data_IF_545467048583
#
_entry.id   IF_545467048583
#
_cell.length_a   1.000
_cell.length_b   1.000
_cell.length_c   1.000
_cell.angle_alpha   90.00
_cell.angle_beta   90.00
_cell.angle_gamma   90.00
#
_symmetry.space_group_name_H-M   'P 1'
#
loop_
_entity.id
_entity.type
_entity.pdbx_description
1 polymer ?
#
# COMPACT_ATOMS: atom_id res chain seq x y z
N UNK A 1 -25.99 4.33 -4.20
CA UNK A 1 -25.22 6.12 -3.97
C UNK A 1 -23.83 5.05 -3.13
N UNK A 2 -23.67 4.21 -2.50
CA UNK A 2 -22.33 3.93 -2.03
C UNK A 2 -21.19 2.89 -2.95
N UNK A 3 -21.31 2.87 -3.84
CA UNK A 3 -20.79 2.20 -4.93
C UNK A 3 -19.84 3.77 -5.61
N UNK A 4 -20.85 4.75 -6.19
CA UNK A 4 -20.27 5.89 -6.85
C UNK A 4 -19.49 6.97 -5.94
N UNK A 5 -19.65 6.86 -4.64
CA UNK A 5 -19.00 7.36 -3.30
C UNK A 5 -17.43 7.11 -3.24
N UNK A 6 -17.38 5.70 -3.41
CA UNK A 6 -16.40 4.66 -3.23
C UNK A 6 -15.41 5.25 -4.17
N UNK A 7 -16.05 4.97 -5.69
CA UNK A 7 -15.51 5.15 -6.75
C UNK A 7 -14.76 6.78 -7.22
N UNK A 8 -15.39 7.44 -6.58
CA UNK A 8 -14.92 8.83 -6.44
C UNK A 8 -13.96 8.53 -5.78
N UNK A 9 -13.94 8.53 -4.35
CA UNK A 9 -13.17 8.91 -3.20
C UNK A 9 -11.87 8.48 -3.77
N UNK A 10 -11.87 7.22 -4.32
CA UNK A 10 -10.73 5.80 -4.36
C UNK A 10 -9.97 6.65 -5.09
N UNK A 11 -10.23 7.40 -6.45
CA UNK A 11 -9.20 8.12 -7.28
C UNK A 11 -8.94 9.71 -6.64
N UNK A 12 -9.78 10.07 -6.06
CA UNK A 12 -9.61 11.66 -5.25
C UNK A 12 -9.89 11.48 -4.09
N UNK A 13 -9.14 11.47 -2.82
CA UNK A 13 -9.97 11.45 -1.80
C UNK A 13 -10.35 13.03 -1.12
N UNK A 14 -9.56 13.72 -1.65
CA UNK A 14 -10.06 15.19 -1.19
C UNK A 14 -10.86 15.77 -2.13
N UNK A 15 -11.73 15.21 -3.28
CA UNK A 15 -12.57 15.61 -3.69
C UNK A 15 -13.80 16.80 -2.40
N UNK A 16 -14.45 17.68 -2.97
CA UNK A 16 -15.04 18.32 -2.33
C UNK A 16 -16.31 17.85 -1.92
N UNK A 17 -17.49 17.74 -0.55
CA UNK A 17 -18.32 16.79 -0.45
C UNK A 17 -19.92 17.60 -1.20
N UNK A 18 -19.61 19.01 -1.65
CA UNK A 18 -20.37 19.75 -2.18
C UNK A 18 -20.40 19.26 -3.51
N UNK A 19 -19.44 19.61 -3.99
CA UNK A 19 -19.18 19.00 -5.93
C UNK A 19 -19.46 17.83 -5.70
N UNK A 20 -19.12 16.55 -5.22
CA UNK A 20 -19.65 15.26 -5.11
C UNK A 20 -21.43 14.97 -4.95
N UNK A 21 -21.83 15.80 -3.87
CA UNK A 21 -23.20 15.78 -3.49
C UNK A 21 -24.30 16.13 -4.73
N UNK A 22 -23.51 17.14 -5.40
CA UNK A 22 -24.03 18.12 -6.93
C UNK A 22 -23.97 17.02 -8.10
N UNK A 23 -22.78 16.17 -7.90
CA UNK A 23 -22.66 15.26 -9.06
C UNK A 23 -23.70 14.11 -9.04
N UNK A 24 -23.66 13.49 -7.26
CA UNK A 24 -24.51 12.58 -7.18
C UNK A 24 -26.19 13.20 -7.60
N UNK A 25 -26.54 14.20 -7.59
CA UNK A 25 -28.04 14.67 -7.30
C UNK A 25 -28.59 14.66 -6.03
N UNK A 26 -27.79 14.35 -4.59
CA UNK A 26 -28.53 14.42 -3.30
C UNK A 26 -27.72 15.46 -2.92
N UNK A 27 -28.20 15.81 -1.22
CA UNK A 27 -27.91 16.64 -0.24
C UNK A 27 -26.79 16.28 0.29
N UNK A 28 -25.18 17.45 0.14
CA UNK A 28 -24.30 16.99 1.11
C UNK A 28 -24.10 16.49 2.57
N UNK A 29 -25.23 16.41 2.98
CA UNK A 29 -25.63 15.82 4.39
C UNK A 29 -25.62 14.52 3.72
N UNK A 30 -26.22 13.70 3.00
CA UNK A 30 -26.40 12.69 2.77
C UNK A 30 -25.34 12.19 2.16
N UNK A 31 -24.17 12.63 1.78
CA UNK A 31 -23.06 12.30 1.50
C UNK A 31 -21.86 12.29 2.47
N UNK A 32 -22.19 13.30 3.05
CA UNK A 32 -21.38 12.86 4.68
C UNK A 32 -21.79 11.95 5.37
N UNK A 33 -22.83 11.86 5.82
CA UNK A 33 -23.58 10.81 6.62
C UNK A 33 -23.18 9.14 6.08
N UNK A 34 -23.02 9.22 5.14
CA UNK A 34 -22.88 7.88 4.06
C UNK A 34 -21.62 7.73 3.81
N UNK A 35 -20.12 8.42 4.07
CA UNK A 35 -19.31 8.39 4.46
C UNK A 35 -18.60 8.30 5.78
N UNK A 36 -19.66 8.80 6.57
CA UNK A 36 -19.29 8.21 7.83
C UNK A 36 -19.85 6.88 8.48
N UNK A 37 -20.83 6.33 7.63
CA UNK A 37 -21.00 5.01 8.52
C UNK A 37 -20.31 4.30 7.57
N UNK A 38 -19.72 4.57 6.04
CA UNK A 38 -18.90 3.56 5.48
C UNK A 38 -17.29 3.59 6.14
N UNK A 39 -16.99 4.46 6.78
CA UNK A 39 -16.26 4.58 7.76
C UNK A 39 -16.20 3.87 9.29
N UNK A 40 -17.12 3.86 9.89
CA UNK A 40 -17.80 2.88 11.17
C UNK A 40 -17.79 1.60 10.68
N UNK A 41 -17.86 1.16 9.72
CA UNK A 41 -18.16 0.08 9.27
C UNK A 41 -16.99 -0.28 8.87
N UNK A 42 -15.82 0.22 8.71
CA UNK A 42 -14.46 -0.34 8.10
C UNK A 42 -14.34 -0.95 6.63
N UNK A 43 -15.52 -0.08 5.71
CA UNK A 43 -15.67 -0.30 4.18
C UNK A 43 -14.33 0.93 3.93
N UNK A 44 -14.18 1.97 4.40
CA UNK A 44 -13.53 2.92 4.21
C UNK A 44 -12.24 2.57 5.26
N UNK A 45 -11.53 1.80 4.81
CA UNK A 45 -10.18 1.60 5.96
C UNK A 45 -9.12 2.97 6.06
N UNK A 46 -8.82 3.79 5.35
CA UNK A 46 -7.99 4.81 5.70
C UNK A 46 -8.10 5.63 4.35
N UNK A 47 -7.28 6.40 4.44
CA UNK A 47 -6.89 7.85 3.60
C UNK A 47 -5.12 8.17 3.32
N UNK A 48 -5.13 7.43 1.80
CA UNK A 48 -3.43 7.63 1.99
C UNK A 48 -2.76 8.66 1.04
N UNK A 49 -2.23 9.39 0.79
CA UNK A 49 -1.54 10.35 0.15
C UNK A 49 -0.28 9.58 -0.87
N UNK A 50 -0.65 9.28 -2.03
CA UNK A 50 0.16 8.97 -2.85
C UNK A 50 1.83 10.01 -3.26
N UNK A 51 3.11 9.71 -3.00
CA UNK A 51 3.87 10.86 -2.52
C UNK A 51 4.95 10.23 -3.57
N UNK A 52 5.94 11.15 -4.49
CA UNK A 52 6.56 10.88 -4.40
C UNK A 52 7.92 11.27 -4.06
N UNK A 53 8.55 10.59 -2.89
CA UNK A 53 9.74 11.32 -2.43
C UNK A 53 10.83 11.52 -2.33
N UNK A 54 11.49 11.15 -3.69
CA UNK A 54 12.71 11.19 -4.73
C UNK A 54 12.47 12.56 -5.00
N UNK A 55 11.57 12.91 -5.57
CA UNK A 55 11.11 14.67 -5.99
C UNK A 55 10.79 15.19 -4.41
N UNK A 56 10.36 14.73 -3.29
CA UNK A 56 10.66 15.22 -2.09
C UNK A 56 11.83 15.39 -1.69
N UNK A 57 13.14 15.07 -1.88
CA UNK A 57 14.31 15.22 -1.23
C UNK A 57 14.18 14.08 -0.45
N UNK A 58 13.38 13.34 -0.01
CA UNK A 58 13.49 12.56 1.39
C UNK A 58 13.82 10.78 0.73
N UNK A 59 15.48 10.45 1.45
CA UNK A 59 15.36 9.23 0.55
C UNK A 59 14.17 8.17 1.50
N UNK A 60 13.98 6.65 0.75
CA UNK A 60 13.09 6.22 1.01
C UNK A 60 13.44 5.01 0.64
N UNK A 61 13.48 3.46 1.20
CA UNK A 61 13.60 2.23 0.58
C UNK A 61 12.35 1.41 1.09
N UNK A 62 11.90 1.53 -0.36
CA UNK A 62 11.04 0.01 -0.43
C UNK A 62 11.30 -1.12 -0.58
N UNK A 63 11.35 -2.25 -0.27
CA UNK A 63 10.95 -3.29 0.18
C UNK A 63 9.61 -4.52 0.20
N UNK A 64 9.84 -5.17 -1.01
CA UNK A 64 8.33 -6.60 -1.08
C UNK A 64 9.29 -7.94 -0.80
N UNK A 65 8.80 -8.21 0.54
CA UNK A 65 9.89 -9.24 0.90
C UNK A 65 8.29 -10.45 0.78
N UNK A 66 8.97 -11.79 0.09
CA UNK A 66 8.59 -12.74 -0.41
C UNK A 66 8.80 -13.55 1.00
N UNK A 67 7.59 -14.26 1.70
CA UNK A 67 7.85 -15.12 3.13
C UNK A 67 7.12 -16.35 2.68
N UNK A 68 7.92 -17.62 3.16
CA UNK A 68 7.23 -18.51 3.13
C UNK A 68 7.23 -19.02 4.93
N UNK A 69 5.62 -19.66 5.07
CA UNK A 69 5.45 -20.00 6.56
C UNK A 69 5.01 -21.36 6.42
N UNK A 70 4.99 -21.89 7.98
CA UNK A 70 4.29 -23.24 8.35
C UNK A 70 2.83 -22.81 8.55
N UNK A 71 2.00 -23.02 8.10
CA UNK A 71 0.98 -23.06 8.34
C UNK A 71 0.22 -23.51 10.03
N UNK A 72 -0.25 -22.92 11.23
CA UNK A 72 -0.47 -23.90 12.11
C UNK A 72 -1.87 -24.53 12.06
N UNK A 73 -2.17 -25.54 12.80
CA UNK A 73 -3.07 -26.42 12.77
C UNK A 73 -4.57 -25.42 13.30
N UNK A 74 -5.29 -25.31 12.78
CA UNK A 74 -6.73 -24.75 13.15
C UNK A 74 -6.22 -23.35 13.38
N UNK A 75 -5.32 -23.00 12.89
CA UNK A 75 -5.51 -20.91 12.66
C UNK A 75 -4.60 -20.56 10.99
N UNK A 76 -4.45 -21.80 10.55
CA UNK A 76 -3.96 -21.43 9.21
C UNK A 76 -2.96 -20.04 9.01
N UNK A 77 -2.79 -19.20 8.47
CA UNK A 77 -1.74 -17.92 8.43
C UNK A 77 -1.94 -16.62 9.10
N UNK A 78 -3.54 -17.02 9.44
CA UNK A 78 -3.56 -15.62 10.25
C UNK A 78 -2.68 -15.01 11.78
N UNK A 79 -2.37 -16.25 12.20
CA UNK A 79 -1.93 -15.63 13.80
C UNK A 79 -0.40 -14.69 13.32
N UNK A 80 -0.04 -15.56 12.05
CA UNK A 80 1.60 -14.93 11.74
C UNK A 80 1.24 -13.63 10.64
N UNK A 81 0.39 -13.89 9.88
CA UNK A 81 0.32 -12.45 9.63
C UNK A 81 0.16 -11.47 10.66
N UNK A 82 -0.86 -11.82 11.61
CA UNK A 82 -1.06 -10.73 12.64
C UNK A 82 0.56 -10.38 13.35
N UNK A 83 1.11 -11.33 13.72
CA UNK A 83 2.53 -10.85 14.13
C UNK A 83 3.16 -9.95 13.56
N UNK A 84 3.43 -10.08 12.07
CA UNK A 84 3.94 -9.33 10.87
C UNK A 84 3.60 -7.82 10.47
N UNK A 85 2.06 -8.30 10.90
CA UNK A 85 1.49 -6.60 9.87
C UNK A 85 1.36 -5.64 11.45
N UNK A 86 1.84 -6.32 12.61
CA UNK A 86 1.87 -5.45 14.17
C UNK A 86 3.30 -4.42 14.46
N UNK A 87 4.20 -5.07 13.49
CA UNK A 87 5.60 -4.03 13.27
C UNK A 87 5.64 -3.17 12.43
N UNK A 88 5.58 -1.76 13.41
CA UNK A 88 5.72 -0.53 13.05
C UNK A 88 6.53 -0.56 11.56
N UNK A 89 6.96 -0.73 10.92
CA UNK A 89 7.95 -1.15 9.71
C UNK A 89 7.24 -1.56 9.09
N UNK A 90 6.13 -2.31 8.97
CA UNK A 90 5.50 -2.95 8.10
C UNK A 90 4.23 -2.19 7.22
N UNK A 91 4.09 -1.80 6.66
CA UNK A 91 3.31 -1.14 5.77
C UNK A 91 2.15 -1.99 5.37
N UNK A 92 2.22 -3.54 4.91
CA UNK A 92 1.13 -3.93 4.24
C UNK A 92 1.61 -5.59 4.35
N UNK A 93 0.86 -6.48 4.70
CA UNK A 93 1.16 -8.08 4.52
C UNK A 93 -0.83 -8.50 3.81
N UNK A 94 0.19 -9.44 2.83
CA UNK A 94 -0.99 -10.00 1.74
C UNK A 94 -0.79 -11.62 1.99
N UNK A 95 -1.85 -12.32 2.42
CA UNK A 95 -2.02 -13.70 1.81
C UNK A 95 -1.97 -13.82 0.20
N UNK A 96 -0.89 -14.58 -0.19
CA UNK A 96 -0.45 -14.52 -2.03
C UNK A 96 -1.00 -16.66 -2.29
N UNK A 97 -1.38 -16.34 -3.21
CA UNK A 97 -2.06 -17.72 -3.74
C UNK A 97 -0.87 -17.86 -4.92
N UNK A 98 0.43 -18.20 -4.81
CA UNK A 98 1.65 -18.86 -5.72
C UNK A 98 2.69 -19.14 -5.09
N UNK A 99 3.81 -18.89 -5.55
CA UNK A 99 4.94 -19.68 -4.91
C UNK A 99 6.05 -19.50 -3.69
N UNK A 100 5.11 -18.75 -2.74
CA UNK A 100 5.53 -18.00 -1.53
C UNK A 100 3.53 -17.45 -0.90
N UNK A 101 3.57 -17.70 0.41
CA UNK A 101 2.85 -17.44 0.88
C UNK A 101 2.37 -16.02 1.90
N UNK A 102 3.26 -14.96 2.17
CA UNK A 102 2.82 -14.32 2.38
C UNK A 102 4.40 -13.36 1.55
N UNK A 103 3.44 -12.00 1.28
CA UNK A 103 4.56 -10.55 0.69
C UNK A 103 3.80 -9.63 1.65
N UNK A 104 4.86 -9.17 2.46
CA UNK A 104 5.22 -8.16 3.19
C UNK A 104 5.82 -7.16 2.56
N UNK A 105 5.53 -5.76 2.29
CA UNK A 105 5.96 -4.58 2.71
C UNK A 105 6.38 -3.66 3.73
N UNK A 106 7.52 -2.88 3.46
CA UNK A 106 8.14 -2.36 4.29
C UNK A 106 8.86 -1.24 3.71
N UNK A 107 9.17 -0.07 4.46
CA UNK A 107 9.65 0.83 4.38
C UNK A 107 11.25 1.52 5.42
N UNK A 108 11.89 1.68 5.03
CA UNK A 108 13.05 2.25 5.56
C UNK A 108 13.92 3.38 4.95
N UNK A 109 14.99 3.81 6.03
CA UNK A 109 15.97 4.61 4.93
C UNK A 109 16.81 4.61 4.49
N UNK A 110 17.23 3.25 4.58
CA UNK A 110 18.44 2.34 3.84
C UNK A 110 18.16 1.30 3.95
N UNK A 111 18.82 0.92 2.75
CA UNK A 111 18.75 -0.70 2.67
C UNK A 111 19.31 -1.62 3.71
N UNK A 112 20.34 -0.97 4.45
CA UNK A 112 20.56 -1.81 5.96
C UNK A 112 19.60 -1.93 6.95
N UNK A 113 18.68 -0.69 6.92
CA UNK A 113 17.46 -0.68 7.91
C UNK A 113 16.70 -2.14 7.78
N UNK A 114 16.15 -2.03 6.32
CA UNK A 114 15.41 -2.92 5.88
C UNK A 114 15.95 -4.49 5.86
N UNK A 115 17.16 -4.85 5.43
CA UNK A 115 17.69 -5.98 5.43
C UNK A 115 17.94 -6.13 7.13
N UNK A 116 17.91 -5.07 8.18
CA UNK A 116 18.19 -5.79 9.56
C UNK A 116 16.97 -6.42 10.18
N UNK A 117 15.79 -5.48 9.71
CA UNK A 117 14.74 -5.62 10.27
C UNK A 117 14.38 -7.37 9.88
N UNK A 118 14.76 -7.54 8.42
CA UNK A 118 14.65 -8.88 8.28
C UNK A 118 14.95 -9.94 8.99
N UNK A 119 16.40 -9.66 8.85
CA UNK A 119 17.64 -10.86 10.03
C UNK A 119 16.46 -10.86 11.38
N UNK A 120 16.79 -9.31 11.60
CA UNK A 120 16.12 -10.01 13.31
C UNK A 120 14.81 -9.77 13.63
N UNK A 121 14.13 -9.49 12.69
CA UNK A 121 12.35 -9.62 12.99
C UNK A 121 11.72 -10.55 12.60
N UNK A 122 12.07 -10.74 10.90
CA UNK A 122 11.03 -11.23 10.28
C UNK A 122 11.89 -12.64 10.30
N UNK A 123 12.69 -13.18 9.94
CA UNK A 123 13.58 -14.38 9.61
C UNK A 123 13.48 -15.02 11.34
N UNK A 124 13.53 -14.58 12.57
CA UNK A 124 13.31 -15.10 13.76
C UNK A 124 12.52 -16.08 14.52
N UNK A 125 11.02 -15.45 12.95
CA UNK A 125 9.78 -16.49 13.95
C UNK A 125 9.71 -17.61 13.18
N UNK A 126 9.30 -18.57 14.73
CA UNK A 126 9.82 -19.91 14.70
C UNK A 126 8.87 -20.74 12.78
N UNK A 127 7.69 -19.70 12.46
CA UNK A 127 7.26 -20.13 11.49
C UNK A 127 7.28 -19.89 10.30
N UNK A 128 8.23 -18.93 10.32
CA UNK A 128 9.22 -18.26 8.47
C UNK A 128 10.07 -19.38 8.66
N UNK A 129 9.84 -20.27 7.36
CA UNK A 129 10.63 -20.93 6.25
C UNK A 129 11.85 -20.18 6.09
N UNK A 130 11.49 -19.47 4.96
CA UNK A 130 12.46 -18.59 4.14
C UNK A 130 11.95 -17.45 3.72
N UNK A 131 13.07 -16.16 3.89
CA UNK A 131 12.05 -14.75 3.38
C UNK A 131 13.16 -14.33 2.30
N UNK A 132 12.39 -13.74 0.92
CA UNK A 132 13.36 -13.12 -0.22
C UNK A 132 13.33 -11.62 -0.28
N UNK A 133 13.92 -11.18 -0.42
CA UNK A 133 14.17 -9.56 -0.73
C UNK A 133 14.00 -9.27 -1.47
N UNK A 134 13.00 -8.11 -2.32
CA UNK A 134 13.22 -7.56 -3.73
C UNK A 134 13.12 -6.13 -3.47
N UNK A 135 14.27 -5.40 -3.84
CA UNK A 135 14.03 -3.55 -3.34
C UNK A 135 13.47 -2.96 -4.84
N UNK A 136 12.59 -2.22 -4.48
CA UNK A 136 11.92 -1.47 -5.44
C UNK A 136 12.94 -0.24 -5.51
N UNK A 137 13.41 -0.34 -6.85
CA UNK A 137 14.24 0.41 -7.11
C UNK A 137 14.00 1.87 -7.98
N UNK A 138 12.62 1.69 -8.95
CA UNK A 138 11.96 2.60 -9.52
C UNK A 138 10.72 2.66 -9.42
N UNK A 139 9.64 3.39 -9.09
CA UNK A 139 8.12 3.49 -9.69
C UNK A 139 7.71 4.09 -10.64
N UNK A 140 7.50 3.54 -11.69
CA UNK A 140 6.75 4.14 -12.74
C UNK A 140 5.41 4.47 -12.88
N UNK A 141 4.70 3.41 -12.46
CA UNK A 141 3.02 3.71 -12.02
C UNK A 141 2.47 3.39 -10.60
N UNK A 142 2.13 4.09 -9.62
CA UNK A 142 1.77 3.64 -8.71
C UNK A 142 0.17 4.06 -8.41
N UNK A 143 -0.70 3.53 -7.61
CA UNK A 143 -1.79 3.67 -7.51
C UNK A 143 -2.59 4.07 -8.46
N UNK A 144 -2.50 4.04 -10.02
CA UNK A 144 -3.52 4.12 -10.75
C UNK A 144 -2.26 5.80 -11.49
N UNK A 145 -1.52 6.05 -10.53
CA UNK A 145 -1.04 7.44 -11.20
C UNK A 145 0.58 7.05 -11.95
N UNK A 146 0.93 7.22 -12.84
CA UNK A 146 2.18 7.69 -13.65
C UNK A 146 2.94 8.31 -13.25
N UNK A 147 4.29 8.04 -12.36
CA UNK A 147 4.99 8.57 -11.60
C UNK A 147 6.35 9.30 -12.24
N UNK A 148 6.62 7.65 -13.49
CA UNK A 148 8.07 8.46 -14.01
C UNK A 148 7.60 9.41 -15.37
N UNK A 149 8.07 10.78 -15.21
CA UNK A 149 8.34 11.63 -16.43
C UNK A 149 8.77 10.99 -17.60
N UNK A 150 7.61 10.20 -18.81
CA UNK A 150 9.21 10.49 -19.95
C UNK A 150 9.80 11.21 -19.83
N UNK A 151 11.14 10.91 -20.48
CA UNK A 151 12.11 11.93 -20.49
C UNK A 151 11.74 12.03 -22.01
N UNK A 152 12.09 13.49 -22.44
CA UNK A 152 11.48 14.09 -23.82
C UNK A 152 12.92 13.56 -24.70
N UNK A 153 12.72 12.65 -25.14
CA UNK A 153 13.89 12.39 -26.31
C UNK A 153 14.37 13.63 -26.57
N UNK A 154 15.58 14.20 -26.25
CA UNK A 154 16.07 15.28 -26.90
C UNK A 154 16.84 15.23 -28.01
N UNK A 155 17.02 14.19 -28.82
CA UNK A 155 17.40 13.50 -30.06
C UNK A 155 16.53 13.91 -31.09
N UNK A 156 15.28 14.69 -30.83
CA UNK A 156 13.99 14.49 -32.64
C UNK A 156 14.72 16.05 -32.72
N UNK A 157 15.11 17.01 -31.58
CA UNK A 157 15.30 18.51 -32.00
C UNK A 157 16.76 18.63 -32.86
N UNK A 158 17.13 17.38 -33.33
CA UNK A 158 18.63 17.97 -34.84
C UNK A 158 18.11 17.44 -35.96
N UNK A 159 16.61 17.79 -36.95
CA UNK A 159 16.56 18.03 -38.21
C UNK A 159 16.10 19.05 -38.76
#
# INVERSE_FOLDING_TARGET
MREKILTFIEKNSRIDLNELAIMLGVEEAAVVNELEKMEKERIICGYHTLIDWDKAGIEKVTAMIEVRVTPQRGMGFDKIAERIYNYPEVNSVYLISGGFDLMVTLEGRTLREVSQFVTDKLSTLDQVLSTKTNFILKKYKDHGTIMAVPSKDERIMMI
#
